data_IF_103071943183
#
_entry.id   IF_103071943183
#
_cell.length_a   1.000
_cell.length_b   1.000
_cell.length_c   1.000
_cell.angle_alpha   90.00
_cell.angle_beta   90.00
_cell.angle_gamma   90.00
#
_symmetry.space_group_name_H-M   'P 1'
#
loop_
_entity.id
_entity.type
_entity.pdbx_description
1 polymer ?
#
# COMPACT_ATOMS: atom_id res chain seq x y z
N UNK A 1 -6.78 0.36 -7.56
CA UNK A 1 -7.86 -1.02 -8.10
C UNK A 1 -7.52 -2.03 -6.23
N UNK A 2 -6.31 -2.74 -5.60
CA UNK A 2 -6.74 -3.49 -4.90
C UNK A 2 -6.93 -2.06 -3.22
N UNK A 3 -6.18 -1.00 -3.33
CA UNK A 3 -6.65 -0.65 -2.26
C UNK A 3 -8.27 -0.04 -1.87
N UNK A 4 -8.66 0.61 -3.31
CA UNK A 4 -10.03 0.88 -3.30
C UNK A 4 -11.57 -0.16 -3.18
N UNK A 5 -10.80 -1.42 -3.94
CA UNK A 5 -11.39 -2.57 -3.75
C UNK A 5 -11.60 -2.84 -2.03
N UNK A 6 -10.58 -2.78 -1.33
CA UNK A 6 -10.39 -3.22 0.36
C UNK A 6 -11.73 -2.36 0.87
N UNK A 7 -11.67 -0.84 0.58
CA UNK A 7 -11.83 0.70 1.09
C UNK A 7 -13.28 0.47 0.95
N UNK A 8 -13.90 -0.02 -0.24
CA UNK A 8 -14.83 -0.51 -0.44
C UNK A 8 -15.69 -1.63 0.00
N UNK A 9 -15.10 -3.00 0.13
CA UNK A 9 -15.51 -4.25 1.19
C UNK A 9 -15.55 -3.56 2.40
N UNK A 10 -14.53 -2.61 3.27
CA UNK A 10 -14.77 -2.41 4.12
C UNK A 10 -15.82 -1.51 4.30
N UNK A 11 -16.96 -1.19 3.48
CA UNK A 11 -17.86 -0.46 3.50
C UNK A 11 -17.72 1.02 3.75
N UNK A 12 -16.14 1.12 3.79
CA UNK A 12 -15.72 2.98 3.36
C UNK A 12 -16.27 3.54 1.83
N UNK A 13 -16.05 5.14 1.81
CA UNK A 13 -16.42 5.87 0.70
C UNK A 13 -15.38 5.82 -0.17
N UNK A 14 -14.96 5.24 -1.43
CA UNK A 14 -14.12 5.17 -2.23
C UNK A 14 -13.52 6.78 -2.72
N UNK A 15 -12.50 6.55 -3.05
CA UNK A 15 -11.64 8.04 -3.09
C UNK A 15 -11.64 8.91 -2.16
N UNK A 16 -12.71 8.98 -1.08
CA UNK A 16 -12.72 9.27 0.30
C UNK A 16 -11.82 8.84 1.55
N UNK A 17 -12.04 7.58 1.89
CA UNK A 17 -11.90 7.08 3.00
C UNK A 17 -10.78 5.92 2.78
N UNK A 18 -9.81 6.65 1.98
CA UNK A 18 -8.42 5.22 1.79
C UNK A 18 -7.95 5.32 3.20
N UNK A 19 -7.78 6.30 3.88
CA UNK A 19 -7.01 6.83 4.77
C UNK A 19 -7.59 6.44 6.29
N UNK A 20 -8.93 5.81 6.00
CA UNK A 20 -9.84 5.08 7.18
C UNK A 20 -9.25 3.86 7.56
N UNK A 21 -8.85 3.14 5.88
CA UNK A 21 -8.04 1.84 6.00
C UNK A 21 -6.74 1.47 6.16
N UNK A 22 -6.06 2.66 6.30
CA UNK A 22 -4.56 3.14 6.40
C UNK A 22 -4.65 3.28 8.44
N UNK A 23 -5.70 3.64 9.05
CA UNK A 23 -5.81 4.20 10.50
C UNK A 23 -6.24 2.67 10.67
N UNK A 24 -6.72 2.22 10.33
CA UNK A 24 -7.75 0.50 10.63
C UNK A 24 -6.30 -0.55 10.90
N UNK A 25 -5.75 -0.19 10.32
CA UNK A 25 -4.39 -1.32 9.79
C UNK A 25 -3.63 -1.54 10.96
N UNK A 26 -3.50 -0.31 12.05
CA UNK A 26 -2.87 -0.20 13.19
C UNK A 26 -3.41 -1.39 14.33
N UNK A 27 -4.53 -1.49 13.84
CA UNK A 27 -5.55 -2.47 15.36
C UNK A 27 -5.38 -3.80 15.01
N UNK A 28 -5.00 -3.93 13.67
CA UNK A 28 -4.65 -5.28 13.05
C UNK A 28 -4.10 -6.32 13.25
N UNK A 29 -4.18 -7.33 13.27
CA UNK A 29 -2.62 -7.99 12.89
C UNK A 29 -2.68 -8.71 10.95
N UNK A 30 -1.89 -9.00 10.10
CA UNK A 30 -1.59 -9.33 8.82
C UNK A 30 -1.78 -10.80 8.55
N UNK A 31 -2.95 -11.50 9.51
CA UNK A 31 -3.06 -12.62 9.24
C UNK A 31 -3.49 -13.35 7.84
N UNK A 32 -4.11 -12.64 6.88
CA UNK A 32 -4.68 -12.53 5.77
C UNK A 32 -3.06 -12.41 4.39
N UNK A 33 -2.37 -11.84 5.07
CA UNK A 33 -1.31 -11.28 4.12
C UNK A 33 -0.78 -11.99 3.27
N UNK A 34 -0.97 -13.42 3.60
CA UNK A 34 -0.74 -14.53 2.07
C UNK A 34 -1.65 -14.50 0.91
N UNK A 35 -2.59 -13.99 1.58
CA UNK A 35 -3.96 -14.36 0.77
C UNK A 35 -3.79 -12.83 -0.20
N UNK A 36 -3.51 -12.14 0.39
CA UNK A 36 -3.24 -10.68 -0.15
C UNK A 36 -1.99 -11.26 -1.67
N UNK A 37 -1.04 -11.58 -1.04
CA UNK A 37 0.32 -12.09 -1.99
C UNK A 37 -0.42 -12.53 -2.95
N UNK A 38 -1.44 -13.70 -2.68
CA UNK A 38 -2.12 -14.29 -3.89
C UNK A 38 -2.87 -13.13 -4.94
N UNK A 39 -3.61 -12.10 -4.66
CA UNK A 39 -3.90 -11.05 -5.70
C UNK A 39 -3.41 -10.08 -6.20
N UNK A 40 -2.04 -10.25 -5.65
CA UNK A 40 -0.99 -8.97 -5.70
C UNK A 40 0.51 -9.71 -6.13
N UNK A 41 1.04 -10.45 -6.85
CA UNK A 41 1.80 -11.00 -7.33
C UNK A 41 3.15 -10.15 -7.95
N UNK A 42 4.23 -10.25 -7.27
CA UNK A 42 5.53 -9.36 -7.75
C UNK A 42 6.36 -9.88 -8.34
N UNK A 43 6.86 -9.36 -9.00
CA UNK A 43 8.18 -10.00 -10.40
C UNK A 43 9.17 -9.68 -9.90
N UNK A 44 10.64 -10.44 -9.91
CA UNK A 44 11.89 -10.26 -9.73
C UNK A 44 12.41 -8.98 -10.50
N UNK A 45 11.80 -8.68 -11.93
CA UNK A 45 12.18 -7.45 -12.62
C UNK A 45 11.46 -6.29 -12.11
N UNK A 46 10.72 -6.15 -10.70
CA UNK A 46 10.04 -5.12 -10.24
C UNK A 46 8.66 -4.78 -10.81
N UNK A 47 7.96 -5.46 -11.79
CA UNK A 47 6.74 -5.45 -12.05
C UNK A 47 6.00 -6.69 -11.40
N UNK A 48 4.37 -6.38 -11.23
CA UNK A 48 3.02 -6.73 -10.32
C UNK A 48 2.47 -7.20 -11.46
N UNK A 49 1.59 -7.95 -11.08
CA UNK A 49 0.62 -8.86 -10.98
C UNK A 49 -1.11 -8.67 -10.55
N UNK A 50 -1.75 -8.36 -10.74
CA UNK A 50 -3.21 -8.30 -10.16
C UNK A 50 -4.01 -9.93 -10.55
N UNK A 51 -4.48 -10.68 -9.41
CA UNK A 51 -5.60 -11.90 -10.10
C UNK A 51 -6.98 -11.49 -9.91
N UNK A 52 -7.12 -10.43 -11.42
CA UNK A 52 -8.24 -9.75 -11.90
C UNK A 52 -9.79 -11.40 -11.56
N UNK A 53 -9.23 -12.73 -10.73
CA UNK A 53 -10.69 -12.74 -10.50
C UNK A 53 -11.39 -12.37 -8.87
N UNK A 54 -10.95 -11.59 -8.17
CA UNK A 54 -10.94 -11.11 -6.37
C UNK A 54 -11.51 -9.66 -7.00
N UNK A 55 -11.47 -9.30 -8.52
CA UNK A 55 -12.09 -8.10 -8.63
C UNK A 55 -13.05 -8.08 -9.59
N UNK A 56 -14.39 -6.73 -9.37
CA UNK A 56 -15.21 -7.02 -9.91
C UNK A 56 -15.83 -5.47 -10.87
N UNK A 57 -14.89 -4.45 -10.69
CA UNK A 57 -14.90 -3.13 -11.38
C UNK A 57 -14.56 -3.08 -12.63
N UNK A 58 -14.61 -4.18 -13.39
CA UNK A 58 -14.54 -4.12 -15.26
C UNK A 58 -16.23 -4.72 -15.46
N UNK A 59 -16.85 -5.11 -14.47
CA UNK A 59 -18.07 -5.93 -14.93
C UNK A 59 -19.28 -5.17 -14.21
N UNK A 60 -19.21 -4.77 -13.03
CA UNK A 60 -19.92 -3.76 -11.98
C UNK A 60 -19.55 -2.54 -11.93
N UNK A 61 -20.77 -1.93 -11.87
CA UNK A 61 -20.29 -0.25 -11.45
C UNK A 61 -20.73 -0.22 -9.56
N UNK A 62 -21.39 -1.33 -9.80
CA UNK A 62 -21.88 -1.06 -8.04
C UNK A 62 -21.06 -2.10 -6.98
N UNK A 63 -20.17 -3.02 -7.66
CA UNK A 63 -19.01 -3.68 -6.36
C UNK A 63 -18.11 -3.93 -6.97
N UNK A 64 -16.85 -3.58 -6.10
CA UNK A 64 -15.37 -3.89 -6.38
C UNK A 64 -14.96 -5.27 -6.47
N UNK A 65 -15.52 -5.61 -5.00
CA UNK A 65 -15.01 -7.26 -5.08
C UNK A 65 -15.49 -8.19 -5.46
N UNK A 66 -15.34 -9.58 -5.67
CA UNK A 66 -15.81 -10.21 -6.46
C UNK A 66 -16.23 -11.36 -5.26
N UNK A 67 -17.02 -12.46 -5.63
CA UNK A 67 -17.37 -13.67 -4.85
C UNK A 67 -16.18 -14.27 -4.51
N UNK A 68 -15.02 -14.14 -5.10
CA UNK A 68 -14.07 -15.03 -4.59
C UNK A 68 -13.34 -14.04 -3.38
N UNK A 69 -13.58 -13.17 -4.14
CA UNK A 69 -12.81 -11.84 -2.53
C UNK A 69 -13.61 -12.20 -1.19
N UNK A 70 -15.21 -12.34 -1.47
CA UNK A 70 -15.86 -12.62 -0.53
C UNK A 70 -15.86 -14.00 0.41
N UNK A 71 -15.45 -15.06 -0.27
CA UNK A 71 -15.02 -16.44 0.06
C UNK A 71 -13.62 -16.45 0.66
N UNK A 72 -12.61 -15.79 0.18
CA UNK A 72 -11.56 -15.39 0.94
C UNK A 72 -11.74 -14.42 2.34
N UNK A 73 -12.35 -13.28 2.37
CA UNK A 73 -11.89 -12.40 2.94
C UNK A 73 -13.52 -11.90 3.82
N UNK A 74 -14.46 -13.10 3.59
CA UNK A 74 -15.80 -13.19 4.17
C UNK A 74 -16.77 -12.16 3.73
N UNK A 75 -17.81 -11.90 4.40
CA UNK A 75 -18.77 -10.69 3.80
C UNK A 75 -18.42 -9.38 3.90
N UNK A 76 -18.60 -8.37 2.81
CA UNK A 76 -17.99 -7.15 3.11
C UNK A 76 -19.27 -6.60 4.40
N UNK A 77 -18.56 -5.48 5.05
CA UNK A 77 -19.06 -4.87 6.09
C UNK A 77 -19.96 -3.54 5.64
N UNK A 78 -21.07 -3.30 6.23
CA UNK A 78 -22.29 -2.32 5.59
C UNK A 78 -21.63 -1.14 6.49
N UNK A 79 -22.29 0.39 5.65
CA UNK A 79 -21.72 1.52 6.62
C UNK A 79 -21.70 1.30 7.86
N UNK A 80 -22.95 0.74 8.71
CA UNK A 80 -23.78 1.41 10.28
C UNK A 80 -22.79 -0.20 10.84
N UNK A 81 -22.12 -1.02 10.28
CA UNK A 81 -21.79 -2.67 11.21
C UNK A 81 -20.60 -1.74 11.73
N UNK A 82 -20.77 -2.49 13.04
CA UNK A 82 -19.85 -2.60 14.38
C UNK A 82 -18.37 -3.00 13.35
N UNK A 83 -17.31 -2.28 13.80
CA UNK A 83 -15.45 -2.82 12.94
C UNK A 83 -15.64 -4.19 13.66
N UNK A 84 -15.09 -5.04 12.73
CA UNK A 84 -14.75 -6.60 14.06
C UNK A 84 -13.01 -6.77 13.62
N UNK A 85 -12.66 -7.64 14.33
CA UNK A 85 -11.34 -8.03 14.55
C UNK A 85 -10.71 -8.61 12.56
N UNK A 86 -11.81 -9.44 12.15
CA UNK A 86 -11.43 -9.39 10.88
C UNK A 86 -11.58 -8.39 9.78
N UNK A 87 -12.07 -7.26 10.14
CA UNK A 87 -11.96 -5.82 9.22
C UNK A 87 -10.42 -5.78 9.37
N UNK A 88 -10.15 -5.52 10.55
CA UNK A 88 -9.10 -4.35 11.44
C UNK A 88 -7.77 -5.50 10.65
N UNK A 89 -7.73 -6.42 10.59
CA UNK A 89 -6.62 -7.83 10.41
C UNK A 89 -6.66 -7.96 8.48
N UNK A 90 -7.73 -7.71 8.32
CA UNK A 90 -7.58 -7.57 6.37
C UNK A 90 -6.88 -6.09 6.62
N UNK A 91 -7.47 -5.12 6.63
CA UNK A 91 -6.57 -3.80 6.89
C UNK A 91 -5.16 -4.01 7.01
N UNK A 92 -4.78 -4.57 8.06
CA UNK A 92 -3.24 -4.85 8.45
C UNK A 92 -2.56 -5.74 7.35
N UNK A 93 -3.37 -6.50 7.08
CA UNK A 93 -2.57 -7.33 5.63
C UNK A 93 -2.45 -6.52 4.56
N UNK A 94 -3.84 -6.09 4.02
CA UNK A 94 -3.19 -5.54 2.49
C UNK A 94 -2.13 -4.51 3.03
N UNK A 95 -2.22 -3.10 3.96
CA UNK A 95 -1.36 -2.73 3.84
C UNK A 95 -0.22 -3.14 3.98
N UNK A 96 0.40 -4.13 4.65
CA UNK A 96 1.54 -4.64 4.86
C UNK A 96 2.17 -5.58 3.35
N UNK A 97 1.39 -6.08 2.19
CA UNK A 97 1.36 -6.25 1.27
C UNK A 97 1.83 -5.06 0.46
N UNK A 98 1.02 -3.51 0.57
CA UNK A 98 1.15 -3.21 0.11
C UNK A 98 2.51 -2.03 -0.14
N UNK A 99 3.11 -1.92 1.51
CA UNK A 99 4.14 -1.73 1.50
C UNK A 99 5.56 -2.52 0.54
N UNK A 100 5.15 -3.75 1.34
CA UNK A 100 6.21 -4.76 0.54
C UNK A 100 6.31 -4.54 -0.91
N UNK A 101 5.62 -3.93 -1.69
CA UNK A 101 5.34 -4.00 -3.30
C UNK A 101 5.87 -2.64 -3.55
N UNK A 102 5.53 -1.28 -2.68
CA UNK A 102 6.46 -0.45 -2.80
C UNK A 102 8.20 -0.49 -2.79
N UNK A 103 8.30 -1.07 -1.63
CA UNK A 103 9.45 -1.81 -1.12
C UNK A 103 10.36 -2.14 -2.40
N UNK A 104 9.59 -3.13 -2.72
CA UNK A 104 10.15 -3.90 -3.65
C UNK A 104 10.18 -3.46 -5.24
N UNK A 105 9.44 -2.37 -5.87
CA UNK A 105 9.24 -1.95 -7.04
C UNK A 105 10.47 -0.90 -6.56
N UNK A 106 10.50 -0.27 -6.06
CA UNK A 106 11.90 0.76 -5.89
C UNK A 106 13.49 0.12 -5.40
N UNK A 107 13.16 -1.02 -5.02
CA UNK A 107 14.40 -1.90 -5.31
C UNK A 107 15.24 -2.44 -6.55
N UNK A 108 14.39 -2.97 -7.27
CA UNK A 108 14.35 -3.74 -8.53
C UNK A 108 14.67 -2.47 -9.46
N UNK A 109 14.37 -1.01 -9.21
CA UNK A 109 14.29 0.07 -9.75
C UNK A 109 16.09 0.72 -9.57
N UNK A 110 16.14 0.68 -8.42
CA UNK A 110 17.81 0.84 -7.75
C UNK A 110 18.61 -0.09 -8.68
N UNK A 111 18.80 -1.01 -8.74
CA UNK A 111 19.33 -2.19 -8.96
C UNK A 111 19.36 -2.48 -10.33
N UNK A 112 18.22 -1.65 -11.17
CA UNK A 112 18.80 -2.43 -12.47
C UNK A 112 18.97 -0.73 -12.99
N UNK A 113 19.30 0.48 -12.39
CA UNK A 113 19.73 1.78 -12.87
C UNK A 113 20.95 2.33 -11.78
N UNK A 114 21.38 1.99 -11.00
CA UNK A 114 21.82 2.41 -9.66
C UNK A 114 21.63 3.07 -8.71
N UNK A 115 22.65 3.96 -8.24
CA UNK A 115 22.41 4.71 -7.44
C UNK A 115 21.48 6.03 -7.89
N UNK A 116 20.79 6.12 -7.12
CA UNK A 116 19.50 6.99 -7.68
C UNK A 116 18.99 8.20 -6.40
N UNK A 117 19.76 9.56 -6.69
CA UNK A 117 19.60 10.58 -5.89
C UNK A 117 18.77 10.87 -5.34
N UNK A 118 17.52 11.06 -6.47
CA UNK A 118 15.90 11.37 -6.02
C UNK A 118 15.17 10.21 -6.48
N UNK A 119 14.16 9.77 -5.67
CA UNK A 119 13.08 8.82 -6.13
C UNK A 119 11.79 9.68 -6.24
N UNK A 120 10.98 10.01 -7.00
CA UNK A 120 9.75 11.00 -6.74
C UNK A 120 8.45 9.60 -7.11
N UNK A 121 8.08 9.66 -6.21
CA UNK A 121 6.29 9.03 -6.26
C UNK A 121 5.42 9.54 -6.52
N UNK A 122 4.38 9.24 -7.54
CA UNK A 122 3.21 9.99 -7.57
C UNK A 122 2.39 8.65 -7.88
N UNK A 123 0.96 9.59 -8.06
CA UNK A 123 -0.70 8.86 -7.65
C UNK A 123 -1.20 8.54 -6.32
N UNK A 124 -2.27 8.23 -6.15
CA UNK A 124 -3.32 7.93 -4.96
C UNK A 124 -2.06 7.14 -4.14
N UNK A 125 -1.84 6.19 -4.31
CA UNK A 125 -0.64 5.68 -3.81
C UNK A 125 0.46 5.91 -2.73
N UNK A 126 1.07 7.10 -3.75
CA UNK A 126 2.32 7.38 -3.08
C UNK A 126 1.67 8.56 -1.63
N UNK A 127 0.70 8.36 -1.85
CA UNK A 127 -0.07 9.21 -0.25
C UNK A 127 0.22 8.09 0.76
N UNK A 128 0.23 7.22 0.86
CA UNK A 128 0.48 6.24 1.68
C UNK A 128 1.79 6.47 2.64
N UNK A 129 1.63 7.03 4.23
CA UNK A 129 2.39 7.66 4.53
C UNK A 129 3.35 6.80 5.38
N UNK A 130 2.48 5.66 5.38
CA UNK A 130 2.78 4.30 6.06
C UNK A 130 4.01 3.67 5.50
N UNK A 131 3.65 3.68 4.02
CA UNK A 131 5.06 2.83 3.26
C UNK A 131 5.98 3.71 3.23
N UNK A 132 5.92 5.03 3.07
CA UNK A 132 6.89 5.68 2.81
C UNK A 132 7.63 5.74 3.92
N UNK A 133 7.25 5.33 5.65
CA UNK A 133 7.96 5.10 6.76
C UNK A 133 8.76 3.97 6.27
N UNK A 134 7.96 2.72 6.10
CA UNK A 134 9.11 1.55 6.01
C UNK A 134 9.98 1.31 4.75
N UNK A 135 9.40 2.12 3.79
CA UNK A 135 10.83 2.85 3.00
C UNK A 135 11.80 3.12 3.68
N UNK A 136 12.00 4.35 4.41
CA UNK A 136 13.03 4.88 4.53
C UNK A 136 13.77 3.82 5.98
N UNK A 137 12.77 3.15 6.35
CA UNK A 137 13.87 2.30 8.08
C UNK A 137 14.31 1.42 6.96
N UNK A 138 13.85 0.51 5.87
CA UNK A 138 15.07 -0.43 5.20
C UNK A 138 15.61 0.16 4.36
N UNK A 139 15.94 1.44 3.93
CA UNK A 139 16.91 2.23 3.32
C UNK A 139 17.69 2.28 4.00
N UNK A 140 17.60 2.70 5.32
CA UNK A 140 18.37 3.28 6.27
C UNK A 140 19.19 2.03 7.08
N UNK A 141 18.60 0.49 6.77
CA UNK A 141 19.29 -0.41 7.32
C UNK A 141 20.31 -1.15 6.31
N UNK A 142 20.09 -0.84 4.62
CA UNK A 142 21.01 -1.30 3.98
C UNK A 142 22.37 -0.24 3.54
N UNK A 143 22.34 0.75 4.27
CA UNK A 143 23.56 2.25 3.91
C UNK A 143 24.15 2.45 5.66
N UNK A 144 25.12 1.59 5.70
CA UNK A 144 26.22 1.92 6.68
C UNK A 144 27.06 3.35 6.23
N UNK A 145 25.80 4.77 6.37
CA UNK A 145 26.36 5.78 6.09
C UNK A 145 25.29 7.18 6.81
N UNK A 146 26.63 7.95 7.59
CA UNK A 146 25.68 8.91 8.22
C UNK A 146 25.16 10.09 7.37
N UNK A 147 23.49 9.48 6.65
CA UNK A 147 22.91 10.92 6.05
C UNK A 147 21.56 11.12 6.49
N UNK A 148 21.31 12.17 6.99
CA UNK A 148 19.75 12.29 7.82
C UNK A 148 18.93 12.76 6.47
N UNK A 149 18.22 12.21 5.70
CA UNK A 149 17.08 12.38 4.89
C UNK A 149 15.36 12.83 5.47
N UNK A 150 15.00 14.21 5.65
CA UNK A 150 13.71 14.48 5.66
C UNK A 150 12.67 13.99 4.52
N UNK A 151 11.82 13.69 5.15
CA UNK A 151 10.34 13.46 3.87
C UNK A 151 9.07 14.22 4.03
N UNK A 152 8.91 15.24 3.39
CA UNK A 152 7.86 16.14 3.67
C UNK A 152 6.60 15.66 2.72
N UNK A 153 5.11 15.69 3.00
CA UNK A 153 4.21 15.28 2.39
C UNK A 153 3.39 16.70 2.24
N UNK A 154 2.87 16.64 0.66
CA UNK A 154 1.89 17.59 -0.19
C UNK A 154 2.03 17.09 -1.63
N UNK A 155 0.82 17.39 -2.42
CA UNK A 155 -0.35 17.42 -3.32
C UNK A 155 0.18 17.30 -4.61
N UNK A 156 1.57 17.58 -5.17
CA UNK A 156 2.59 17.68 -6.31
C UNK A 156 3.44 17.41 -6.62
N UNK A 157 4.08 16.35 -6.99
CA UNK A 157 5.76 16.28 -6.74
C UNK A 157 6.44 15.93 -5.74
N UNK A 158 6.57 15.12 -5.38
CA UNK A 158 7.48 14.67 -4.02
C UNK A 158 9.03 15.24 -4.72
N UNK A 159 9.17 16.35 -4.11
CA UNK A 159 10.50 16.92 -3.95
C UNK A 159 11.03 16.64 -2.88
N UNK A 160 12.48 16.17 -2.63
CA UNK A 160 13.29 15.98 -1.63
C UNK A 160 13.99 17.03 -1.21
N UNK A 161 14.28 18.19 -0.78
CA UNK A 161 15.37 19.04 -0.35
C UNK A 161 16.69 18.74 0.29
N UNK A 162 17.23 18.70 -0.37
CA UNK A 162 18.73 18.47 0.76
C UNK A 162 18.93 19.91 1.14
N UNK A 163 18.75 20.54 2.37
CA UNK A 163 19.37 21.66 2.98
C UNK A 163 20.49 21.34 3.52
N UNK A 164 21.53 21.64 2.94
CA UNK A 164 23.06 21.56 3.67
C UNK A 164 22.97 22.85 4.55
N UNK A 165 23.36 22.79 5.93
CA UNK A 165 23.76 23.33 7.00
C UNK A 165 25.25 23.16 6.86
N UNK A 166 26.13 23.89 6.33
CA UNK A 166 27.57 23.94 6.97
C UNK A 166 28.21 24.46 8.18
N UNK A 167 28.55 23.26 8.69
CA UNK A 167 29.60 23.28 9.87
C UNK A 167 29.27 23.22 11.10
#
# INVERSE_FOLDING_TARGET
LLYSTVTAFLGFNVNNDEYKVMGLASYGEPVYAEAVRQMLRLHDDGSYELDLEYFDFMYSRERMYSDKFIATFGQPRMENDPVTKQHQDLAASVQLVLEEALIHMAQCFYEQHGKIENLCLAGGVALNCTANTSCLKKHRSNMSGSSRHTLTQGTGALRVYEQFIPL
#
